data_IF_643240845963
#
_entry.id   IF_643240845963
#
_cell.length_a   1.000
_cell.length_b   1.000
_cell.length_c   1.000
_cell.angle_alpha   90.00
_cell.angle_beta   90.00
_cell.angle_gamma   90.00
#
_symmetry.space_group_name_H-M   'P 1'
#
loop_
_entity.id
_entity.type
_entity.pdbx_description
1 polymer ?
#
# COMPACT_ATOMS: atom_id res chain seq x y z
N UNK A 1 -18.10 -9.46 6.76
CA UNK A 1 -17.33 -10.70 6.56
C UNK A 1 -16.63 -10.72 7.41
N UNK A 2 -15.35 -11.64 7.69
CA UNK A 2 -13.97 -11.46 8.47
C UNK A 2 -13.05 -12.28 7.24
N UNK A 3 -12.30 -11.37 7.00
CA UNK A 3 -11.27 -12.10 6.07
C UNK A 3 -9.97 -12.68 7.14
N UNK A 4 -9.53 -13.64 6.95
CA UNK A 4 -8.34 -14.18 7.94
C UNK A 4 -7.01 -13.96 7.42
N UNK A 5 -6.19 -13.65 8.04
CA UNK A 5 -4.58 -13.80 8.05
C UNK A 5 -4.19 -15.37 7.06
N UNK A 6 -3.33 -15.09 5.96
CA UNK A 6 -3.18 -16.17 4.61
C UNK A 6 -1.53 -15.98 4.63
N UNK A 7 -1.04 -15.26 5.20
CA UNK A 7 0.40 -15.37 5.40
C UNK A 7 1.32 -14.89 6.52
N UNK A 8 0.11 -14.95 7.90
CA UNK A 8 0.89 -15.58 9.32
C UNK A 8 1.54 -16.77 9.41
N UNK A 9 2.78 -16.11 9.75
CA UNK A 9 3.75 -17.53 10.03
C UNK A 9 4.81 -17.68 9.09
N UNK A 10 4.50 -16.81 7.64
CA UNK A 10 5.41 -16.65 6.79
C UNK A 10 6.00 -15.59 6.35
N UNK A 11 4.86 -14.33 6.68
CA UNK A 11 5.98 -13.13 5.91
C UNK A 11 5.78 -12.37 7.41
N UNK A 12 5.40 -12.66 8.12
CA UNK A 12 5.39 -11.94 9.99
C UNK A 12 5.10 -13.39 10.98
N UNK A 13 5.41 -12.98 12.32
CA UNK A 13 5.46 -14.02 13.13
C UNK A 13 3.86 -14.19 13.54
N UNK A 14 3.44 -15.44 13.58
CA UNK A 14 2.02 -16.01 13.62
C UNK A 14 1.76 -15.98 15.13
N UNK A 15 2.57 -15.41 16.53
CA UNK A 15 2.03 -15.65 17.32
C UNK A 15 1.88 -14.18 18.11
N UNK A 16 0.85 -13.45 18.65
CA UNK A 16 0.57 -12.03 18.63
C UNK A 16 2.10 -11.66 20.00
N UNK A 17 2.45 -11.97 20.55
CA UNK A 17 3.53 -11.85 21.26
C UNK A 17 5.23 -11.50 20.65
N UNK A 18 5.68 -12.55 19.40
CA UNK A 18 6.08 -12.46 19.04
C UNK A 18 5.92 -10.99 17.80
N UNK A 19 5.08 -10.88 17.63
CA UNK A 19 4.78 -10.21 16.36
C UNK A 19 4.97 -8.77 16.87
N UNK A 20 3.68 -8.50 18.07
CA UNK A 20 4.09 -7.14 18.38
C UNK A 20 5.61 -6.85 18.70
N UNK A 21 6.35 -7.61 19.86
CA UNK A 21 7.55 -7.39 19.35
C UNK A 21 8.31 -6.90 18.62
N UNK A 22 8.01 -7.96 17.57
CA UNK A 22 8.92 -7.20 16.03
C UNK A 22 8.82 -6.08 15.46
N UNK A 23 7.27 -6.13 15.45
CA UNK A 23 6.83 -5.00 14.80
C UNK A 23 7.18 -3.35 15.50
N UNK A 24 7.34 -3.24 17.27
CA UNK A 24 8.00 -2.39 17.79
C UNK A 24 9.17 -2.34 17.46
N UNK A 25 9.97 -3.36 17.66
CA UNK A 25 11.61 -3.05 16.76
C UNK A 25 11.63 -2.46 15.29
N UNK A 26 10.92 -2.30 14.59
CA UNK A 26 10.63 -2.41 13.30
C UNK A 26 10.43 -0.67 12.88
N UNK A 27 9.14 -0.53 13.85
CA UNK A 27 8.70 1.44 13.86
C UNK A 27 9.58 1.77 14.92
N UNK A 28 10.89 2.23 13.99
CA UNK A 28 12.02 3.31 14.81
C UNK A 28 12.19 4.17 14.56
N UNK A 29 12.10 5.56 14.67
CA UNK A 29 12.35 6.85 13.63
C UNK A 29 12.40 7.88 14.75
N UNK A 30 13.45 8.58 14.95
CA UNK A 30 13.48 9.61 15.87
C UNK A 30 13.51 10.69 14.78
N UNK A 31 12.72 10.95 13.62
CA UNK A 31 12.54 12.18 12.71
C UNK A 31 11.09 12.52 12.75
N UNK A 32 10.91 13.98 12.69
CA UNK A 32 9.91 14.62 12.54
C UNK A 32 8.75 13.98 12.16
N UNK A 33 7.52 13.40 12.69
CA UNK A 33 6.47 13.44 11.66
C UNK A 33 5.54 14.73 10.95
N UNK A 34 5.54 13.76 9.55
CA UNK A 34 4.65 14.77 8.37
C UNK A 34 3.32 14.04 8.36
N UNK A 35 2.53 15.15 8.15
CA UNK A 35 1.46 15.02 7.59
C UNK A 35 1.63 14.69 5.72
N UNK A 36 1.49 13.30 5.55
CA UNK A 36 1.36 13.10 4.58
C UNK A 36 -0.16 12.64 3.46
N UNK A 37 -0.04 12.97 2.03
CA UNK A 37 -1.70 11.92 1.14
C UNK A 37 -0.91 10.98 1.43
N UNK A 38 -0.13 10.62 1.02
CA UNK A 38 0.22 8.74 0.32
C UNK A 38 1.47 8.37 0.79
N UNK A 39 1.84 7.08 0.91
CA UNK A 39 3.09 6.87 1.23
C UNK A 39 3.37 5.44 0.23
N UNK A 40 4.50 5.26 -0.29
CA UNK A 40 4.90 3.46 -1.08
C UNK A 40 5.30 2.70 0.09
N UNK A 41 4.68 1.80 0.61
CA UNK A 41 5.17 1.05 1.37
C UNK A 41 5.68 -0.42 0.92
N UNK A 42 6.68 -0.96 1.16
CA UNK A 42 7.30 -2.28 0.71
C UNK A 42 6.21 -3.59 1.21
N UNK A 43 5.89 -4.71 1.04
CA UNK A 43 5.18 -6.00 1.63
C UNK A 43 6.15 -7.07 1.50
N UNK A 44 6.94 -7.27 1.22
CA UNK A 44 7.77 -8.52 1.15
C UNK A 44 8.03 -8.92 2.86
N UNK A 45 8.26 -9.91 3.20
CA UNK A 45 8.40 -10.64 5.00
C UNK A 45 9.22 -10.01 5.80
N UNK A 46 8.79 -9.56 7.18
CA UNK A 46 9.14 -8.90 7.99
C UNK A 46 11.15 -8.54 7.81
N UNK A 47 11.35 -9.84 7.57
CA UNK A 47 12.69 -9.75 7.81
C UNK A 47 13.62 -9.22 6.68
N UNK A 48 12.95 -8.77 5.56
CA UNK A 48 13.47 -8.52 4.79
C UNK A 48 12.83 -6.64 4.29
N UNK A 49 11.76 -6.54 4.30
CA UNK A 49 11.04 -5.11 4.42
C UNK A 49 10.77 -4.31 5.23
N UNK A 50 10.62 -5.00 6.43
CA UNK A 50 9.86 -4.24 7.69
C UNK A 50 10.86 -3.36 8.35
N UNK A 51 11.59 -3.35 8.30
CA UNK A 51 12.86 -1.72 8.64
C UNK A 51 12.32 -0.74 7.37
N UNK A 52 12.21 -0.97 6.17
CA UNK A 52 11.80 0.35 5.68
C UNK A 52 10.41 0.04 5.77
N UNK A 53 9.33 -0.52 5.64
CA UNK A 53 7.86 -0.36 6.14
C UNK A 53 7.76 0.49 7.58
N UNK A 54 8.50 0.40 8.54
CA UNK A 54 8.81 0.70 10.10
C UNK A 54 8.84 1.92 9.86
N UNK A 55 10.02 2.75 9.04
CA UNK A 55 10.48 3.72 8.90
C UNK A 55 9.49 4.53 8.71
N UNK A 56 9.16 4.59 7.00
CA UNK A 56 8.11 5.14 6.50
C UNK A 56 6.83 5.18 7.50
N UNK A 57 6.15 4.18 8.07
CA UNK A 57 4.98 4.58 8.96
C UNK A 57 5.56 5.73 10.25
N UNK A 58 6.99 5.22 10.91
CA UNK A 58 7.48 6.19 11.95
C UNK A 58 7.58 7.46 11.39
N UNK A 59 7.72 7.95 10.39
CA UNK A 59 7.44 9.46 9.82
C UNK A 59 6.00 9.75 9.71
N UNK A 60 5.15 9.08 9.66
CA UNK A 60 3.44 9.54 9.64
C UNK A 60 2.79 10.02 10.54
N UNK A 61 1.97 11.34 10.69
CA UNK A 61 0.85 11.46 11.51
C UNK A 61 -0.48 10.42 11.26
N UNK A 62 -0.45 9.44 12.31
CA UNK A 62 -1.33 8.59 12.16
C UNK A 62 -3.15 8.95 11.71
N UNK A 63 -3.18 8.64 10.62
CA UNK A 63 -4.86 9.17 10.31
C UNK A 63 -5.86 8.09 10.83
N UNK A 64 -6.83 8.57 10.73
CA UNK A 64 -7.94 7.82 11.14
C UNK A 64 -9.03 6.74 10.16
N UNK A 65 -8.14 6.48 8.65
CA UNK A 65 -8.31 5.96 7.98
C UNK A 65 -7.17 5.90 6.90
N UNK A 66 -6.86 4.62 6.43
CA UNK A 66 -6.06 4.13 5.70
C UNK A 66 -6.83 3.54 4.03
N UNK A 67 -6.65 3.99 3.56
CA UNK A 67 -6.48 3.76 1.73
C UNK A 67 -5.41 3.01 1.20
N UNK A 68 -5.70 1.64 1.15
CA UNK A 68 -4.64 0.78 0.73
C UNK A 68 -4.96 -0.07 -0.22
N UNK A 69 -3.94 0.78 -1.63
CA UNK A 69 -3.50 0.31 -2.92
C UNK A 69 -2.68 -1.20 -3.01
N UNK A 70 -2.52 -2.59 -3.33
CA UNK A 70 -2.50 -3.36 -3.47
C UNK A 70 -2.37 -4.23 -4.49
N UNK A 71 -1.23 -4.41 -5.18
CA UNK A 71 -1.49 -5.73 -6.48
C UNK A 71 -2.12 -6.42 -6.34
N UNK A 72 -2.67 -7.27 -7.17
CA UNK A 72 -3.47 -8.94 -6.97
C UNK A 72 -2.39 -9.68 -7.49
N UNK A 73 -1.88 -10.70 -6.76
CA UNK A 73 -0.47 -11.04 -7.41
C UNK A 73 -1.04 -12.92 -7.61
N UNK A 74 -2.39 -12.65 -7.26
CA UNK A 74 -3.06 -14.43 -7.14
C UNK A 74 -3.72 -14.28 -8.72
N UNK A 75 -4.33 -12.95 -9.48
CA UNK A 75 -5.05 -13.12 -10.50
C UNK A 75 -6.19 -13.54 -10.98
N UNK A 76 -6.56 -13.31 -9.35
CA UNK A 76 -8.18 -13.99 -9.19
C UNK A 76 -9.08 -12.88 -8.73
N UNK A 77 -9.94 -13.14 -9.25
CA UNK A 77 -11.49 -12.11 -9.27
C UNK A 77 -11.09 -10.69 -10.21
N UNK A 78 -11.80 -9.56 -9.59
CA UNK A 78 -11.82 -8.32 -10.15
C UNK A 78 -10.68 -8.18 -11.03
N UNK A 79 -10.45 -7.27 -11.84
CA UNK A 79 -9.15 -6.37 -12.18
C UNK A 79 -9.27 -5.73 -11.43
N UNK A 80 -10.04 -4.60 -10.94
CA UNK A 80 -9.73 -3.84 -9.59
C UNK A 80 -10.93 -4.14 -8.90
N UNK A 81 -10.41 -4.71 -7.33
CA UNK A 81 -11.73 -5.41 -6.18
C UNK A 81 -11.64 -4.88 -4.73
N UNK A 82 -12.54 -4.07 -4.50
CA UNK A 82 -12.55 -3.76 -3.57
C UNK A 82 -13.44 -4.27 -2.56
N UNK A 83 -12.92 -4.52 -0.73
CA UNK A 83 -14.18 -4.72 -0.33
C UNK A 83 -14.78 -3.91 0.86
N UNK A 84 -16.04 -3.78 0.57
CA UNK A 84 -16.66 -2.33 1.22
C UNK A 84 -17.02 -2.38 2.71
N UNK A 85 -17.25 -4.13 2.70
CA UNK A 85 -17.20 -4.41 4.56
C UNK A 85 -17.23 -5.18 4.94
N UNK A 86 -16.83 -5.57 6.44
CA UNK A 86 -16.28 -6.25 7.16
C UNK A 86 -14.60 -5.85 7.70
N UNK A 87 -14.36 -7.24 8.76
CA UNK A 87 -13.00 -6.72 9.34
C UNK A 87 -11.64 -8.01 8.52
N UNK A 88 -10.41 -7.50 8.65
CA UNK A 88 -9.54 -8.42 8.31
C UNK A 88 -9.01 -8.86 9.66
N UNK A 89 -8.44 -9.97 10.15
CA UNK A 89 -8.05 -10.58 10.82
C UNK A 89 -6.30 -10.62 10.50
N UNK A 90 -5.88 -10.34 11.84
CA UNK A 90 -4.59 -10.28 11.70
C UNK A 90 -4.28 -11.61 13.45
N UNK A 91 -3.01 -11.90 13.68
CA UNK A 91 -2.61 -12.15 15.25
C UNK A 91 -2.69 -10.67 16.25
N UNK A 92 -2.64 -9.62 15.30
CA UNK A 92 -2.90 -8.32 16.43
C UNK A 92 -4.33 -8.11 16.97
N UNK A 93 -5.22 -8.78 16.28
CA UNK A 93 -7.10 -8.73 16.04
C UNK A 93 -7.20 -8.38 14.83
N UNK A 94 -8.50 -7.60 15.33
CA UNK A 94 -9.60 -7.31 13.93
C UNK A 94 -9.06 -5.91 13.81
N UNK A 95 -8.65 -5.45 11.93
CA UNK A 95 -9.31 -4.24 11.94
C UNK A 95 -10.44 -4.10 10.73
N UNK A 96 -10.97 -3.04 11.43
CA UNK A 96 -12.19 -2.73 10.20
C UNK A 96 -12.30 -2.55 9.41
N UNK A 97 -12.96 -2.12 7.73
CA UNK A 97 -13.14 -1.91 7.04
C UNK A 97 -13.68 -0.41 7.22
N UNK A 98 -13.62 0.29 6.38
CA UNK A 98 -14.49 1.87 6.43
C UNK A 98 -15.48 1.47 5.57
N UNK A 99 -17.03 1.33 5.62
CA UNK A 99 -17.84 0.92 4.66
C UNK A 99 -18.25 2.30 4.11
N UNK A 100 -18.47 3.32 4.68
CA UNK A 100 -18.89 5.02 4.11
C UNK A 100 -17.74 5.06 3.35
N UNK A 101 -16.45 4.95 3.58
CA UNK A 101 -15.07 5.64 2.69
C UNK A 101 -15.13 4.43 1.24
N UNK A 102 -15.15 3.25 1.84
CA UNK A 102 -15.21 2.25 0.80
C UNK A 102 -16.20 2.71 -0.54
N UNK A 103 -17.13 2.41 0.34
CA UNK A 103 -19.00 2.47 -0.61
C UNK A 103 -18.53 3.88 -1.28
N UNK A 104 -18.30 5.21 -0.80
CA UNK A 104 -17.56 5.81 -1.52
C UNK A 104 -17.35 6.17 -2.38
N UNK A 105 -16.04 5.40 -2.88
CA UNK A 105 -15.12 5.42 -3.86
C UNK A 105 -16.11 4.57 -4.50
N UNK A 106 -16.59 3.39 -4.35
CA UNK A 106 -17.56 2.16 -5.02
C UNK A 106 -17.70 3.24 -6.09
N UNK A 107 -18.26 4.05 -5.72
CA UNK A 107 -19.93 4.96 -6.10
C UNK A 107 -19.17 6.03 -7.54
N UNK A 108 -17.68 6.22 -7.07
CA UNK A 108 -16.87 6.89 -7.91
C UNK A 108 -16.18 6.60 -9.41
N UNK A 109 -16.12 5.37 -9.20
CA UNK A 109 -15.12 4.21 -9.99
C UNK A 109 -15.98 3.94 -11.06
N UNK A 110 -16.01 3.65 -12.40
CA UNK A 110 -16.21 2.84 -13.31
C UNK A 110 -15.67 1.27 -13.27
N UNK A 111 -14.25 1.62 -12.95
CA UNK A 111 -13.38 0.18 -13.16
C UNK A 111 -13.50 -0.71 -12.03
N UNK A 112 -14.15 -0.23 -10.83
CA UNK A 112 -13.94 -0.82 -9.47
C UNK A 112 -15.07 -1.59 -9.10
N UNK A 113 -14.37 -2.84 -8.58
CA UNK A 113 -15.81 -3.87 -8.54
C UNK A 113 -16.32 -4.25 -6.93
N UNK A 114 -16.96 -4.35 -6.47
CA UNK A 114 -17.05 -4.80 -5.14
C UNK A 114 -16.55 -6.78 -5.06
N UNK A 115 -15.47 -6.99 -4.74
CA UNK A 115 -15.31 -8.14 -4.97
C UNK A 115 -14.31 -8.66 -3.76
N UNK A 116 -14.68 -10.24 -3.25
CA UNK A 116 -14.01 -10.76 -2.02
C UNK A 116 -12.66 -11.79 -2.58
N UNK A 117 -12.71 -12.21 -4.13
CA UNK A 117 -12.29 -13.33 -4.18
C UNK A 117 -10.47 -12.32 -4.74
N UNK A 118 -10.81 -11.63 -5.00
CA UNK A 118 -9.32 -10.87 -5.09
C UNK A 118 -8.56 -10.71 -4.05
N UNK A 119 -9.52 -10.36 -3.36
CA UNK A 119 -8.63 -10.10 -1.53
C UNK A 119 -8.18 -11.36 -0.79
N UNK A 120 -8.89 -12.47 -0.77
CA UNK A 120 -9.21 -13.93 -0.19
C UNK A 120 -7.54 -14.51 0.16
N UNK A 121 -6.73 -14.44 -1.16
CA UNK A 121 -5.30 -15.34 -1.23
C UNK A 121 -4.05 -14.14 -1.16
N UNK A 122 -4.63 -12.89 -1.49
CA UNK A 122 -3.94 -11.98 -1.66
C UNK A 122 -2.61 -11.06 -0.27
N UNK A 123 -1.43 -11.20 -0.35
CA UNK A 123 -1.32 -10.90 1.01
C UNK A 123 -0.43 -9.27 0.84
N UNK A 124 -0.42 -8.86 -0.34
CA UNK A 124 0.39 -6.88 -0.32
C UNK A 124 -0.16 -6.30 0.97
N UNK A 125 -1.72 -6.33 0.77
CA UNK A 125 -2.18 -5.24 1.87
C UNK A 125 -2.39 -5.64 3.53
N UNK A 126 -2.02 -7.13 3.80
CA UNK A 126 -2.57 -7.91 5.04
C UNK A 126 -1.37 -7.25 5.39
N UNK A 127 -0.41 -7.60 4.92
CA UNK A 127 1.47 -7.25 5.34
C UNK A 127 1.13 -6.01 6.28
N UNK A 128 0.30 -4.95 5.72
CA UNK A 128 1.04 -3.67 6.43
C UNK A 128 0.31 -3.81 7.60
N UNK A 129 -0.90 -4.45 8.09
CA UNK A 129 -1.63 -4.42 9.12
C UNK A 129 -1.30 -4.54 10.52
N UNK A 130 -0.52 -5.55 10.34
CA UNK A 130 0.27 -5.43 12.04
C UNK A 130 1.23 -4.08 12.22
N UNK A 131 1.61 -4.06 11.33
CA UNK A 131 2.72 -3.13 11.67
C UNK A 131 1.95 -1.80 11.96
N UNK A 132 1.01 -1.76 11.60
CA UNK A 132 -0.13 -0.15 11.65
C UNK A 132 -0.87 -0.37 12.92
N UNK A 133 -1.24 -1.64 13.35
CA UNK A 133 -1.69 -2.12 14.98
C UNK A 133 -0.58 -1.76 15.79
N UNK A 134 0.60 -1.75 15.56
CA UNK A 134 1.54 -1.62 16.43
C UNK A 134 2.06 -0.31 17.00
N UNK A 135 1.59 0.23 15.92
CA UNK A 135 1.45 1.97 16.18
C UNK A 135 0.63 2.19 17.66
N UNK A 136 -0.32 1.54 17.62
CA UNK A 136 -1.25 1.50 18.82
C UNK A 136 -2.44 2.47 19.10
N UNK A 137 -2.56 2.92 17.67
CA UNK A 137 -3.66 3.32 17.94
C UNK A 137 -4.91 3.04 16.69
N UNK A 138 -6.38 2.99 17.20
CA UNK A 138 -7.34 2.05 16.59
C UNK A 138 -7.29 3.28 15.06
N UNK A 139 -8.01 2.31 14.02
CA UNK A 139 -7.91 2.91 12.86
C UNK A 139 -8.64 2.15 12.07
N UNK A 140 -9.78 2.40 11.17
CA UNK A 140 -9.81 1.78 9.64
C UNK A 140 -9.40 1.65 8.53
N UNK A 141 -9.75 1.01 7.83
CA UNK A 141 -9.06 1.02 6.15
C UNK A 141 -10.14 0.89 5.13
N UNK A 142 -9.57 0.85 3.90
CA UNK A 142 -10.32 0.68 2.19
C UNK A 142 -9.43 -0.24 1.86
N UNK A 143 -9.82 -1.34 1.44
CA UNK A 143 -8.90 -2.47 0.79
C UNK A 143 -8.92 -2.16 -0.66
N UNK A 144 -8.02 -2.23 -1.37
CA UNK A 144 -8.49 -2.22 -3.20
C UNK A 144 -7.24 -2.78 -3.87
N UNK A 145 -7.51 -4.10 -4.45
CA UNK A 145 -6.35 -5.07 -4.70
C UNK A 145 -6.64 -4.17 -6.44
N UNK A 146 -5.12 -3.89 -7.09
CA UNK A 146 -5.52 -3.52 -9.06
C UNK A 146 -4.22 -4.99 -9.70
N UNK A 147 -5.27 -5.88 -10.53
CA UNK A 147 -4.95 -6.55 -11.18
C UNK A 147 -4.73 -5.80 -12.61
N UNK A 148 -5.58 -4.98 -13.11
CA UNK A 148 -5.46 -4.33 -14.38
C UNK A 148 -4.16 -3.59 -14.74
N UNK A 149 -3.67 -3.91 -15.46
CA UNK A 149 -2.24 -2.71 -16.22
C UNK A 149 -2.48 -1.95 -16.91
N UNK A 150 -3.79 -1.33 -16.85
CA UNK A 150 -3.82 0.00 -17.69
C UNK A 150 -3.78 1.04 -17.18
N UNK A 151 -3.32 2.05 -17.61
CA UNK A 151 -3.28 3.35 -17.28
C UNK A 151 -4.51 4.09 -16.99
N UNK A 152 -5.63 3.32 -17.86
CA UNK A 152 -6.76 4.24 -17.55
C UNK A 152 -7.79 3.29 -16.30
N UNK A 153 -6.99 2.35 -16.18
CA UNK A 153 -7.57 2.41 -15.24
C UNK A 153 -7.18 2.37 -13.69
N UNK A 154 -5.82 2.88 -13.55
CA UNK A 154 -5.11 3.26 -12.24
C UNK A 154 -6.09 4.94 -12.59
N UNK A 155 -5.90 5.55 -13.38
CA UNK A 155 -6.62 6.80 -13.13
C UNK A 155 -7.88 7.16 -13.14
N UNK A 156 -8.67 5.96 -12.94
CA UNK A 156 -10.37 5.78 -12.60
C UNK A 156 -10.14 5.77 -10.75
N UNK A 157 -9.40 4.65 -10.39
CA UNK A 157 -9.09 4.31 -9.35
C UNK A 157 -8.85 5.89 -8.43
N UNK A 158 -7.86 6.14 -9.12
CA UNK A 158 -7.12 6.87 -8.28
C UNK A 158 -7.81 8.75 -8.05
N UNK A 159 -8.68 9.22 -9.44
CA UNK A 159 -9.93 9.80 -9.13
C UNK A 159 -10.90 9.82 -8.42
N UNK A 160 -11.02 8.03 -8.17
CA UNK A 160 -12.30 7.89 -7.60
C UNK A 160 -11.92 8.14 -5.98
N UNK A 161 -10.48 7.73 -6.06
CA UNK A 161 -10.20 7.92 -4.42
C UNK A 161 -10.27 9.44 -3.56
N UNK A 162 -9.49 10.23 -4.43
CA UNK A 162 -9.37 11.35 -4.46
C UNK A 162 -10.52 12.24 -4.34
N UNK A 163 -11.23 12.00 -4.57
CA UNK A 163 -13.03 12.48 -4.82
C UNK A 163 -13.82 12.31 -3.74
N UNK A 164 -13.88 10.78 -3.10
CA UNK A 164 -14.12 10.13 -2.11
C UNK A 164 -13.42 11.14 -0.73
N UNK A 165 -12.45 10.59 -0.74
CA UNK A 165 -11.16 11.17 0.47
C UNK A 165 -11.72 13.25 0.33
N UNK A 166 -12.12 13.55 -0.78
CA UNK A 166 -12.44 14.99 -0.21
C UNK A 166 -13.55 15.36 0.03
N UNK A 167 -14.31 14.57 -0.24
CA UNK A 167 -16.11 14.63 0.41
C UNK A 167 -15.95 14.21 2.08
N UNK A 168 -14.98 13.54 2.54
CA UNK A 168 -14.55 12.97 3.84
C UNK A 168 -14.19 14.18 4.89
N UNK A 169 -14.42 13.77 5.99
CA UNK A 169 -14.65 14.89 7.03
C UNK A 169 -13.68 14.11 7.86
N UNK A 170 -12.70 13.06 7.82
CA UNK A 170 -12.16 12.07 8.22
C UNK A 170 -10.62 12.12 7.48
N UNK A 171 -9.88 12.54 8.86
CA UNK A 171 -8.34 11.96 8.73
C UNK A 171 -7.99 10.89 7.65
N UNK A 172 -7.76 10.79 6.25
CA UNK A 172 -7.06 9.81 5.46
C UNK A 172 -5.98 9.43 5.07
N UNK A 173 -5.24 8.77 4.75
CA UNK A 173 -4.02 8.73 4.30
C UNK A 173 -3.67 7.24 3.27
N UNK A 174 -3.52 7.62 1.93
CA UNK A 174 -3.72 6.23 1.31
C UNK A 174 -1.79 5.68 1.31
N UNK A 175 -2.25 4.09 0.93
CA UNK A 175 -1.14 3.66 1.08
C UNK A 175 -1.10 2.46 -0.01
N UNK A 176 0.35 2.67 -1.30
CA UNK A 176 0.31 2.13 -2.20
C UNK A 176 1.43 0.98 -1.50
N UNK A 177 1.07 -0.24 -1.45
CA UNK A 177 1.58 -1.52 -1.21
C UNK A 177 2.84 -1.88 -2.37
N UNK A 178 3.83 -2.08 -2.78
CA UNK A 178 4.80 -2.04 -3.28
C UNK A 178 6.44 -2.43 -2.68
N UNK A 179 6.90 -3.75 -3.58
CA UNK A 179 8.52 -4.13 -3.46
C UNK A 179 8.38 -3.21 -4.43
N UNK A 180 9.86 -3.55 -4.91
CA UNK A 180 10.69 -2.89 -6.10
C UNK A 180 10.62 -4.09 -6.90
N UNK A 181 12.03 -3.68 -7.93
CA UNK A 181 12.59 -4.86 -8.75
C UNK A 181 12.67 -6.61 -7.91
N UNK A 182 12.27 -7.57 -8.62
CA UNK A 182 12.33 -8.62 -8.49
C UNK A 182 13.53 -9.58 -9.26
N UNK A 183 13.87 -10.78 -8.50
CA UNK A 183 14.71 -11.72 -9.37
C UNK A 183 15.75 -11.13 -10.73
N UNK A 184 16.38 -10.07 -10.29
CA UNK A 184 17.45 -9.03 -10.73
C UNK A 184 18.58 -9.09 -9.65
N UNK A 185 20.15 -8.97 -10.35
CA UNK A 185 21.17 -8.33 -8.95
C UNK A 185 21.01 -7.33 -8.50
N UNK A 186 21.66 -7.41 -7.59
CA UNK A 186 21.73 -5.93 -6.98
C UNK A 186 22.03 -4.52 -7.54
N UNK A 187 23.23 -4.67 -8.81
CA UNK A 187 23.32 -3.62 -9.47
C UNK A 187 22.29 -2.91 -10.59
N UNK A 188 21.73 -4.18 -11.02
CA UNK A 188 20.64 -4.06 -11.91
C UNK A 188 19.03 -3.21 -11.09
N UNK A 189 18.69 -4.16 -9.79
CA UNK A 189 17.68 -3.53 -8.86
C UNK A 189 18.30 -2.43 -8.54
N UNK A 190 19.17 -1.72 -8.54
CA UNK A 190 19.74 -0.12 -8.02
C UNK A 190 19.22 0.97 -9.29
N UNK A 191 20.23 0.52 -10.50
CA UNK A 191 19.71 1.10 -11.46
C UNK A 191 17.86 1.29 -12.06
N UNK A 192 17.41 -0.19 -11.81
CA UNK A 192 16.03 -0.11 -12.41
C UNK A 192 15.59 0.83 -11.54
N UNK A 193 15.28 0.51 -10.21
CA UNK A 193 14.56 0.96 -9.44
C UNK A 193 14.75 2.69 -8.92
N UNK A 194 15.59 3.27 -9.13
CA UNK A 194 16.05 4.20 -9.03
C UNK A 194 15.46 5.48 -10.13
N UNK A 195 14.87 4.84 -11.57
CA UNK A 195 13.96 5.30 -12.47
C UNK A 195 12.57 5.21 -12.21
N UNK A 196 12.02 4.37 -11.40
CA UNK A 196 10.66 4.71 -10.60
C UNK A 196 11.09 5.74 -9.55
N UNK A 197 11.35 5.29 -8.97
CA UNK A 197 11.61 6.18 -7.70
C UNK A 197 12.00 7.47 -7.95
N UNK A 198 12.49 8.07 -9.24
CA UNK A 198 12.62 9.20 -9.38
C UNK A 198 11.39 10.20 -9.94
N UNK A 199 10.49 9.12 -11.11
CA UNK A 199 9.20 9.05 -11.02
C UNK A 199 8.30 9.30 -10.06
N UNK A 200 8.38 8.43 -9.24
CA UNK A 200 7.61 8.58 -7.70
C UNK A 200 7.95 9.82 -7.22
N UNK A 201 9.07 10.12 -6.62
CA UNK A 201 9.82 11.92 -6.32
C UNK A 201 9.16 13.00 -7.10
N UNK A 202 8.91 12.95 -7.86
CA UNK A 202 8.42 13.58 -9.32
C UNK A 202 6.72 14.16 -9.20
N UNK A 203 6.30 12.91 -8.16
CA UNK A 203 4.82 12.77 -8.34
C UNK A 203 4.41 12.68 -10.22
N UNK A 204 5.08 12.23 -10.85
CA UNK A 204 4.45 11.65 -12.01
C UNK A 204 4.05 10.41 -12.51
N UNK A 205 3.03 9.95 -12.32
CA UNK A 205 2.09 8.51 -12.47
C UNK A 205 2.14 8.57 -14.09
N UNK A 206 2.36 9.16 -14.71
CA UNK A 206 2.70 8.97 -16.30
C UNK A 206 3.63 8.15 -16.67
N UNK A 207 5.36 9.06 -15.87
CA UNK A 207 6.42 8.71 -15.92
C UNK A 207 6.46 7.20 -15.42
N UNK A 208 6.15 6.95 -14.32
CA UNK A 208 6.12 6.21 -13.18
C UNK A 208 5.41 4.79 -14.46
N UNK A 209 4.45 4.98 -14.71
CA UNK A 209 3.57 3.65 -15.52
C UNK A 209 4.66 3.73 -16.78
N UNK A 210 4.90 4.57 -17.29
CA UNK A 210 5.76 4.46 -18.73
C UNK A 210 7.02 3.78 -18.46
N UNK A 211 7.74 4.22 -17.82
CA UNK A 211 9.15 3.87 -16.97
C UNK A 211 9.46 2.29 -17.14
N UNK A 212 8.30 1.95 -16.01
CA UNK A 212 8.08 0.50 -15.36
C UNK A 212 8.16 -0.32 -16.70
N UNK A 213 7.31 -0.16 -17.60
CA UNK A 213 6.78 -1.23 -18.64
C UNK A 213 7.84 -0.86 -19.64
N UNK A 214 8.57 0.08 -19.96
CA UNK A 214 9.58 0.46 -20.92
C UNK A 214 10.93 -0.72 -20.49
N UNK A 215 11.34 -0.30 -19.50
CA UNK A 215 13.06 -0.30 -18.96
C UNK A 215 12.68 -2.16 -18.49
N UNK A 216 11.24 -2.43 -18.18
CA UNK A 216 10.76 -4.10 -17.59
C UNK A 216 11.09 -4.09 -16.11
N UNK A 217 11.00 -2.95 -15.56
CA UNK A 217 11.27 -3.00 -14.00
C UNK A 217 9.93 -3.61 -13.75
N UNK A 218 10.61 -4.63 -12.43
CA UNK A 218 9.46 -5.86 -11.77
C UNK A 218 8.93 -5.26 -10.33
N UNK A 219 8.58 -3.89 -10.46
CA UNK A 219 7.80 -3.28 -9.38
C UNK A 219 6.51 -3.75 -9.42
N UNK A 220 5.98 -4.83 -8.06
CA UNK A 220 5.20 -5.58 -8.46
C UNK A 220 3.90 -4.47 -7.87
N UNK A 221 3.69 -3.40 -7.17
CA UNK A 221 2.71 -2.25 -6.97
C UNK A 221 3.05 -1.18 -7.84
N UNK A 222 3.60 -0.95 -9.02
CA UNK A 222 3.46 0.13 -9.67
C UNK A 222 1.96 0.43 -10.20
N UNK A 223 1.01 -0.45 -10.66
CA UNK A 223 -0.33 -0.21 -10.88
C UNK A 223 -0.81 0.97 -9.54
N UNK A 224 -0.69 0.31 -8.37
CA UNK A 224 -1.15 0.94 -6.87
C UNK A 224 -0.60 1.77 -7.27
N UNK A 225 0.83 2.24 -7.17
CA UNK A 225 1.43 3.28 -7.00
C UNK A 225 1.05 4.47 -7.77
N UNK A 226 0.95 4.16 -9.28
CA UNK A 226 0.32 5.11 -10.42
C UNK A 226 -0.87 5.91 -10.11
N UNK A 227 -1.59 5.09 -9.59
CA UNK A 227 -3.36 5.57 -8.87
C UNK A 227 -3.11 6.43 -7.70
N UNK A 228 -1.97 5.82 -6.26
CA UNK A 228 -1.62 6.59 -5.34
C UNK A 228 -1.25 7.77 -5.86
N UNK A 229 -0.39 8.14 -6.75
CA UNK A 229 -0.12 8.95 -7.15
C UNK A 229 -0.59 10.48 -8.36
N UNK A 230 -2.08 9.67 -8.95
CA UNK A 230 -2.98 10.21 -9.73
C UNK A 230 -3.86 11.13 -7.97
N UNK A 231 -4.20 10.33 -7.62
CA UNK A 231 -5.02 10.46 -6.18
C UNK A 231 -4.41 12.23 -5.56
N UNK A 232 -2.82 11.30 -5.14
CA UNK A 232 -2.21 12.34 -4.33
C UNK A 232 -2.19 13.73 -5.25
N UNK A 233 -1.66 13.98 -6.19
CA UNK A 233 -1.80 15.10 -7.13
C UNK A 233 -3.34 16.01 -7.55
N UNK A 234 -4.18 15.28 -7.22
CA UNK A 234 -5.56 15.45 -7.18
C UNK A 234 -5.77 16.44 -5.94
N UNK A 235 -5.69 15.65 -4.80
CA UNK A 235 -5.54 16.30 -3.46
C UNK A 235 -4.37 17.19 -3.10
N UNK A 236 -3.70 17.97 -4.18
CA UNK A 236 -2.62 18.82 -3.73
C UNK A 236 -1.21 18.68 -3.46
N UNK A 237 -0.62 17.14 -3.87
CA UNK A 237 0.19 16.57 -3.41
C UNK A 237 1.54 17.30 -4.57
N UNK A 238 2.86 18.12 -3.54
CA UNK A 238 3.25 18.89 -4.81
C UNK A 238 5.10 18.23 -4.78
N UNK A 239 5.28 17.70 -3.47
CA UNK A 239 6.46 16.89 -3.34
C UNK A 239 6.63 15.45 -2.70
N UNK A 240 7.40 14.75 -2.94
CA UNK A 240 7.88 13.33 -2.39
C UNK A 240 8.76 13.24 -1.59
N UNK A 241 9.46 12.58 -0.66
CA UNK A 241 10.68 12.46 -0.99
C UNK A 241 10.71 11.17 -0.40
N UNK A 242 12.39 9.81 -0.61
CA UNK A 242 12.40 9.03 -0.48
C UNK A 242 13.23 8.87 1.35
N UNK A 243 12.11 7.80 2.04
CA UNK A 243 12.43 7.81 3.53
C UNK A 243 13.38 7.01 3.15
N UNK A 244 13.18 5.35 2.77
CA UNK A 244 14.81 4.71 2.95
C UNK A 244 14.36 3.77 1.35
N UNK A 245 15.63 2.83 1.34
CA UNK A 245 15.39 2.56 0.19
C UNK A 245 17.05 1.12 0.76
N UNK A 246 16.72 -0.57 0.45
CA UNK A 246 17.25 -1.52 0.89
C UNK A 246 17.11 -2.68 -0.69
N UNK A 247 17.67 -3.16 -0.50
CA UNK A 247 17.70 -4.36 -1.43
C UNK A 247 18.12 -5.82 -0.26
N UNK A 248 17.22 -6.97 -0.77
CA UNK A 248 17.06 -8.06 0.33
C UNK A 248 18.67 -8.35 0.32
N UNK A 249 19.71 -7.84 -0.36
CA UNK A 249 20.91 -8.37 -0.42
C UNK A 249 21.55 -7.45 0.75
N UNK A 250 21.05 -6.46 1.63
CA UNK A 250 21.44 -5.33 2.67
C UNK A 250 20.96 -5.80 4.34
N UNK A 251 20.24 -7.60 3.96
CA UNK A 251 19.74 -7.69 5.68
C UNK A 251 20.34 -8.80 5.68
#
# INVERSE_FOLDING_TARGET
MIRRAVVTGSFYPGTPERLRTQAADLIIGDLPKVRAIGAVVPHAGYIYSGRIAGAVYARLIFPDVFVMLGPNHTGVGAGVAIITEGKWETPLGQVPIDTELAKAILRNSQTIEEDDLGHQREHSIEVQLPLLQACGRPFSFVPICLFSSEFAACQDVGLAVARAIAESQRSVLMVASSDMSHYVSREQAKVKDRLAIEAILACDPERLHRVVRWEGITMCGFHPTTALLIAAKELGATSAELVSYATSADV
#
